data_IF_611655415707
#
_entry.id   IF_611655415707
#
_cell.length_a   1.000
_cell.length_b   1.000
_cell.length_c   1.000
_cell.angle_alpha   90.00
_cell.angle_beta   90.00
_cell.angle_gamma   90.00
#
_symmetry.space_group_name_H-M   'P 1'
#
loop_
_entity.id
_entity.type
_entity.pdbx_description
1 polymer ?
#
# COMPACT_ATOMS: atom_id res chain seq x y z
N UNK A 1 14.92 -35.39 73.38
CA UNK A 1 14.29 -36.81 72.65
C UNK A 1 13.11 -36.95 72.33
N UNK A 2 12.37 -37.28 70.51
CA UNK A 2 11.43 -37.92 70.04
C UNK A 2 10.09 -36.67 70.16
N UNK A 3 9.42 -36.13 69.14
CA UNK A 3 8.46 -35.75 68.71
C UNK A 3 7.65 -37.21 69.06
N UNK A 4 6.06 -37.38 68.82
CA UNK A 4 5.37 -36.79 67.66
C UNK A 4 3.93 -36.21 67.82
N UNK A 5 3.45 -35.66 66.45
CA UNK A 5 1.68 -36.00 66.17
C UNK A 5 1.26 -34.29 66.29
N UNK A 6 0.81 -33.79 65.34
CA UNK A 6 -0.48 -33.13 65.18
C UNK A 6 -1.22 -32.93 63.89
N UNK A 7 -2.32 -33.36 64.22
CA UNK A 7 -3.70 -33.37 63.21
C UNK A 7 -4.03 -32.24 63.05
N UNK A 8 -4.41 -32.29 61.43
CA UNK A 8 -5.83 -31.61 61.00
C UNK A 8 -5.49 -30.19 59.92
N UNK A 9 -5.57 -30.30 59.00
CA UNK A 9 -5.64 -29.29 57.83
C UNK A 9 -7.32 -29.34 57.35
N UNK A 10 -7.52 -27.83 57.33
CA UNK A 10 -8.42 -27.51 56.67
C UNK A 10 -8.32 -25.69 55.74
N UNK A 11 -8.43 -25.62 54.94
CA UNK A 11 -8.86 -24.86 53.95
C UNK A 11 -9.89 -23.90 54.69
N UNK A 12 -10.36 -22.34 53.80
CA UNK A 12 -10.24 -21.74 52.41
C UNK A 12 -10.28 -20.25 52.39
N UNK A 13 -9.73 -19.64 52.01
CA UNK A 13 -9.57 -18.66 51.30
C UNK A 13 -10.39 -17.70 50.52
N UNK A 14 -11.39 -16.33 51.17
CA UNK A 14 -11.49 -15.07 49.77
C UNK A 14 -12.16 -14.22 50.40
N UNK A 15 -11.10 -13.26 50.35
CA UNK A 15 -11.10 -11.62 50.40
C UNK A 15 -11.79 -11.11 49.34
N UNK A 16 -12.93 -10.07 49.52
CA UNK A 16 -13.47 -9.10 48.42
C UNK A 16 -12.69 -7.73 48.67
N UNK A 17 -12.33 -7.07 47.67
CA UNK A 17 -12.04 -5.62 47.40
C UNK A 17 -12.52 -5.29 46.52
N UNK A 18 -12.84 -4.08 47.07
CA UNK A 18 -13.56 -2.97 46.34
C UNK A 18 -13.16 -2.19 44.99
N UNK A 19 -13.63 -2.88 43.86
CA UNK A 19 -13.84 -2.08 42.80
C UNK A 19 -14.41 -0.29 42.47
N UNK A 20 -13.56 0.50 42.76
CA UNK A 20 -13.56 2.12 42.32
C UNK A 20 -13.85 2.38 40.97
N UNK A 21 -15.27 2.17 40.20
CA UNK A 21 -15.58 2.79 39.08
C UNK A 21 -15.11 3.72 38.34
N UNK A 22 -13.46 3.88 38.30
CA UNK A 22 -13.10 4.73 37.41
C UNK A 22 -13.64 4.79 35.81
N UNK A 23 -14.57 5.51 35.66
CA UNK A 23 -15.48 6.27 34.09
C UNK A 23 -13.95 6.83 33.42
N UNK A 24 -13.35 5.83 32.82
CA UNK A 24 -12.07 5.95 32.09
C UNK A 24 -12.89 6.79 31.02
N UNK A 25 -11.78 7.89 30.59
CA UNK A 25 -11.74 8.77 29.49
C UNK A 25 -11.80 8.01 28.01
N UNK A 26 -12.95 8.01 27.36
CA UNK A 26 -13.21 6.98 25.87
C UNK A 26 -12.00 7.79 24.90
N UNK A 27 -10.70 7.66 25.13
CA UNK A 27 -9.77 8.11 24.19
C UNK A 27 -10.14 6.76 23.05
N UNK A 28 -10.99 7.11 22.60
CA UNK A 28 -11.00 5.83 21.02
C UNK A 28 -9.80 6.06 20.46
N UNK A 29 -8.65 5.16 20.91
CA UNK A 29 -7.42 5.33 19.84
C UNK A 29 -8.03 4.25 18.90
N UNK A 30 -8.40 4.95 17.72
CA UNK A 30 -7.99 4.48 16.59
C UNK A 30 -6.86 3.48 16.42
N UNK A 31 -6.97 2.88 15.98
CA UNK A 31 -5.72 1.72 15.55
C UNK A 31 -4.67 2.26 14.52
N UNK A 32 -3.47 2.62 15.29
CA UNK A 32 -2.83 2.83 14.68
C UNK A 32 -2.23 1.71 13.28
N UNK A 33 -2.33 1.96 12.44
CA UNK A 33 -2.52 1.53 10.82
C UNK A 33 -1.18 1.53 10.89
N UNK A 34 -0.05 0.52 11.22
CA UNK A 34 1.48 0.90 10.44
C UNK A 34 1.64 1.73 9.73
N UNK A 35 2.14 2.92 9.83
CA UNK A 35 2.58 4.03 8.81
C UNK A 35 2.70 3.17 7.17
N UNK A 36 1.32 3.26 6.28
CA UNK A 36 1.96 2.52 5.01
C UNK A 36 2.03 3.62 4.44
N UNK A 37 3.67 3.11 3.84
CA UNK A 37 4.59 4.20 3.41
C UNK A 37 3.63 4.32 1.67
N UNK A 38 3.67 5.84 1.81
CA UNK A 38 2.58 6.32 1.17
C UNK A 38 2.83 6.00 -0.82
N UNK A 39 2.09 5.46 -1.12
CA UNK A 39 1.97 5.15 -2.32
C UNK A 39 2.73 6.43 -3.48
N UNK A 40 3.70 6.71 -4.04
CA UNK A 40 4.51 7.67 -5.05
C UNK A 40 3.50 8.01 -6.42
N UNK A 41 2.97 6.55 -6.66
CA UNK A 41 2.79 6.78 -8.00
C UNK A 41 1.82 5.49 -8.03
N UNK A 42 0.25 5.61 -8.32
CA UNK A 42 -0.70 4.72 -8.47
C UNK A 42 -1.43 4.52 -10.07
N UNK A 43 -0.45 3.75 -10.78
CA UNK A 43 -1.15 3.47 -12.35
C UNK A 43 -1.95 2.52 -12.43
N UNK A 44 -2.87 2.58 -12.89
CA UNK A 44 -3.77 1.07 -13.32
C UNK A 44 -4.79 1.39 -15.04
N UNK A 45 -4.45 0.46 -15.29
CA UNK A 45 -4.94 0.00 -16.43
C UNK A 45 -5.99 -1.13 -16.75
N UNK A 46 -7.22 -1.07 -17.49
CA UNK A 46 -8.39 -2.09 -17.89
C UNK A 46 -8.49 -1.63 -19.27
N UNK A 47 -8.69 -2.87 -19.89
CA UNK A 47 -9.75 -3.12 -21.07
C UNK A 47 -8.99 -4.11 -21.72
N UNK A 48 -8.71 -3.74 -23.06
CA UNK A 48 -8.31 -4.43 -24.49
C UNK A 48 -9.47 -6.12 -24.51
N UNK A 49 -9.00 -6.48 -25.64
CA UNK A 49 -9.78 -7.60 -25.88
C UNK A 49 -9.77 -9.08 -25.01
N UNK A 50 -8.23 -9.16 -24.25
CA UNK A 50 -8.27 -10.28 -23.48
C UNK A 50 -8.92 -9.81 -21.68
N UNK A 51 -9.48 -8.74 -21.63
CA UNK A 51 -9.71 -7.88 -20.81
C UNK A 51 -8.84 -8.05 -19.41
N UNK A 52 -7.83 -7.39 -20.04
CA UNK A 52 -6.91 -7.32 -18.96
C UNK A 52 -7.26 -6.03 -17.84
N UNK A 53 -6.31 -6.40 -15.94
CA UNK A 53 -6.81 -5.28 -15.32
C UNK A 53 -5.23 -5.29 -14.29
N UNK A 54 -4.62 -4.64 -14.52
CA UNK A 54 -3.13 -4.39 -14.00
C UNK A 54 -3.46 -2.58 -13.17
N UNK A 55 -2.75 -3.32 -11.68
CA UNK A 55 -2.44 -2.03 -11.35
C UNK A 55 -0.79 -2.00 -10.77
N UNK A 56 0.11 -1.20 -11.04
CA UNK A 56 1.16 -0.82 -10.58
C UNK A 56 0.73 0.23 -9.15
N UNK A 57 1.58 -0.08 -8.10
CA UNK A 57 1.91 0.77 -7.00
C UNK A 57 3.32 1.14 -6.72
N UNK A 58 3.85 2.28 -7.03
CA UNK A 58 5.56 2.65 -7.32
C UNK A 58 5.59 3.36 -5.34
N UNK A 59 6.14 2.73 -4.76
CA UNK A 59 6.72 3.80 -3.57
C UNK A 59 7.78 4.56 -3.42
N UNK A 60 7.96 5.76 -2.91
CA UNK A 60 8.94 6.51 -2.85
C UNK A 60 10.33 6.40 -2.87
N UNK A 61 10.80 4.57 -1.82
CA UNK A 61 11.65 4.19 -1.90
C UNK A 61 12.08 2.77 -3.54
N UNK A 62 10.74 3.35 -4.23
CA UNK A 62 11.23 2.71 -5.57
C UNK A 62 11.05 1.15 -5.50
N UNK A 63 10.09 0.99 -3.83
CA UNK A 63 9.28 -0.16 -3.91
C UNK A 63 8.46 -0.49 -4.90
N UNK A 64 8.27 -1.64 -5.12
CA UNK A 64 6.93 -1.75 -6.28
C UNK A 64 5.73 -2.91 -6.07
N UNK A 65 4.74 -2.79 -6.49
CA UNK A 65 3.72 -3.96 -6.44
C UNK A 65 3.49 -3.91 -7.80
N UNK A 66 2.97 -5.08 -8.40
CA UNK A 66 2.34 -5.13 -9.74
C UNK A 66 0.86 -5.65 -9.06
N UNK A 67 -0.21 -5.44 -9.84
CA UNK A 67 -1.09 -6.85 -9.22
C UNK A 67 -2.26 -6.86 -10.62
N UNK A 68 -2.62 -7.90 -10.12
CA UNK A 68 -4.04 -8.24 -11.11
C UNK A 68 -5.42 -7.23 -10.56
N UNK A 69 -5.77 -6.23 -11.03
CA UNK A 69 -6.79 -5.60 -10.08
C UNK A 69 -8.14 -6.07 -10.18
N UNK A 70 -9.08 -7.07 -10.94
CA UNK A 70 -10.22 -8.18 -11.12
C UNK A 70 -9.67 -9.07 -9.83
N UNK A 71 -8.76 -10.04 -9.92
CA UNK A 71 -8.58 -10.74 -9.40
C UNK A 71 -7.79 -10.72 -8.01
N UNK A 72 -7.66 -9.46 -7.01
CA UNK A 72 -6.98 -8.58 -6.27
C UNK A 72 -5.56 -9.20 -5.84
N UNK A 73 -4.79 -10.20 -6.52
CA UNK A 73 -3.52 -10.76 -7.08
C UNK A 73 -2.57 -10.46 -7.06
N UNK A 74 -1.49 -10.00 -6.07
CA UNK A 74 0.06 -10.17 -6.67
C UNK A 74 0.49 -10.77 -7.82
N UNK A 75 1.16 -9.83 -9.22
CA UNK A 75 1.66 -10.52 -10.19
C UNK A 75 3.15 -10.40 -9.64
N UNK A 76 3.86 -9.24 -9.40
CA UNK A 76 4.99 -9.32 -8.85
C UNK A 76 5.04 -8.07 -7.99
N UNK A 77 6.37 -8.43 -6.77
CA UNK A 77 6.99 -7.38 -6.22
C UNK A 77 8.21 -7.19 -6.27
N UNK A 78 9.19 -6.39 -5.71
CA UNK A 78 10.36 -6.04 -5.33
C UNK A 78 10.84 -4.38 -5.01
N UNK A 79 11.94 -4.34 -5.53
CA UNK A 79 12.02 -3.02 -5.89
C UNK A 79 12.67 -2.43 -7.28
N UNK A 80 12.59 -1.57 -8.08
CA UNK A 80 12.99 -1.56 -9.42
C UNK A 80 14.48 -0.92 -9.76
N UNK A 81 14.82 -1.85 -10.52
CA UNK A 81 16.22 -1.31 -11.22
C UNK A 81 16.71 -0.28 -11.17
N UNK A 82 17.68 -0.10 -10.85
CA UNK A 82 18.49 1.54 -10.32
C UNK A 82 18.40 2.27 -11.38
N UNK A 83 18.43 2.55 -12.99
CA UNK A 83 17.83 2.78 -13.85
C UNK A 83 16.32 3.26 -13.51
N UNK A 84 15.59 2.54 -13.47
CA UNK A 84 14.21 3.62 -13.03
C UNK A 84 13.89 3.65 -11.49
N UNK A 85 14.62 3.49 -10.37
CA UNK A 85 15.17 4.74 -9.65
C UNK A 85 15.02 5.44 -9.48
N UNK A 86 16.28 6.11 -10.43
CA UNK A 86 17.01 7.11 -10.68
C UNK A 86 16.04 7.98 -11.59
N UNK A 87 15.23 7.52 -12.76
CA UNK A 87 13.96 8.15 -13.50
C UNK A 87 12.90 8.32 -12.32
N UNK A 88 12.00 7.44 -11.59
CA UNK A 88 11.53 8.14 -10.38
C UNK A 88 11.31 9.21 -9.66
N UNK A 89 12.79 9.09 -9.08
CA UNK A 89 13.33 9.96 -8.08
C UNK A 89 13.42 11.03 -9.00
N UNK A 90 14.19 11.13 -9.63
CA UNK A 90 14.22 12.64 -10.55
C UNK A 90 13.10 13.50 -11.35
N UNK A 91 12.17 12.44 -12.20
CA UNK A 91 11.44 13.31 -12.74
C UNK A 91 10.14 13.00 -12.06
N UNK A 92 9.48 11.93 -11.22
CA UNK A 92 7.98 11.80 -11.08
C UNK A 92 8.15 12.26 -9.72
N UNK A 93 9.09 11.62 -8.58
CA UNK A 93 8.84 12.51 -7.39
C UNK A 93 9.20 14.01 -7.02
N UNK A 94 10.47 14.76 -7.71
CA UNK A 94 10.83 15.75 -7.35
C UNK A 94 10.34 16.89 -8.55
N UNK A 95 9.78 16.58 -9.92
CA UNK A 95 8.96 17.53 -10.66
C UNK A 95 7.68 17.61 -10.36
N UNK A 96 6.78 16.47 -10.23
CA UNK A 96 5.31 16.65 -10.05
C UNK A 96 4.81 16.91 -8.80
N UNK A 97 3.78 17.32 -7.89
CA UNK A 97 3.02 17.46 -7.63
C UNK A 97 2.08 16.37 -7.18
N UNK A 98 0.89 16.48 -6.33
CA UNK A 98 -0.11 15.70 -6.09
C UNK A 98 -1.13 15.90 -7.04
N UNK A 99 -1.43 14.77 -8.36
CA UNK A 99 -2.07 15.01 -9.64
C UNK A 99 -2.89 14.25 -9.89
N UNK A 100 -3.85 13.74 -10.57
CA UNK A 100 -4.74 12.69 -11.00
C UNK A 100 -5.17 12.90 -12.45
N UNK A 101 -5.03 12.06 -12.90
CA UNK A 101 -5.89 12.18 -14.26
C UNK A 101 -6.16 10.67 -15.11
N UNK A 102 -7.27 10.57 -16.02
CA UNK A 102 -7.23 9.47 -16.50
C UNK A 102 -7.45 9.47 -17.93
N UNK A 103 -7.42 8.28 -18.66
CA UNK A 103 -7.41 8.20 -20.35
C UNK A 103 -8.03 7.35 -20.69
N UNK A 104 -9.65 7.44 -20.98
CA UNK A 104 -10.35 6.80 -21.55
C UNK A 104 -10.49 6.79 -23.09
N UNK A 105 -10.17 5.60 -23.74
CA UNK A 105 -9.96 5.35 -25.26
C UNK A 105 -11.56 4.60 -25.41
N UNK A 106 -12.43 4.91 -26.59
CA UNK A 106 -14.04 4.47 -26.93
C UNK A 106 -13.26 3.13 -27.71
N UNK A 107 -13.57 1.84 -27.18
CA UNK A 107 -13.55 0.48 -28.52
C UNK A 107 -13.11 -0.57 -27.42
N UNK A 108 -13.67 -1.50 -28.15
CA UNK A 108 -13.43 -2.89 -27.15
C UNK A 108 -12.05 -3.49 -27.06
N UNK A 109 -10.51 -2.98 -28.43
CA UNK A 109 -9.60 -3.30 -27.72
C UNK A 109 -8.87 -2.28 -27.46
N UNK A 110 -9.69 -1.10 -26.67
CA UNK A 110 -8.82 0.06 -25.97
C UNK A 110 -8.54 -0.20 -24.74
N UNK A 111 -7.87 0.78 -24.53
CA UNK A 111 -7.23 0.55 -22.73
C UNK A 111 -7.96 2.10 -21.99
N UNK A 112 -8.46 1.81 -21.19
CA UNK A 112 -8.33 2.97 -19.36
C UNK A 112 -7.73 2.63 -18.74
N UNK A 113 -6.97 3.94 -18.75
CA UNK A 113 -5.96 4.43 -17.53
C UNK A 113 -6.22 4.76 -16.39
N UNK A 114 -5.85 4.74 -15.15
CA UNK A 114 -6.20 5.98 -14.48
C UNK A 114 -4.84 5.78 -13.97
N UNK A 115 -4.06 7.43 -13.32
CA UNK A 115 -3.32 7.85 -12.62
C UNK A 115 -3.30 8.45 -11.42
N UNK A 116 -2.47 8.32 -10.35
CA UNK A 116 -2.75 8.96 -9.42
C UNK A 116 -0.85 9.45 -9.01
N UNK A 117 -0.53 10.75 -9.09
CA UNK A 117 1.15 10.92 -8.87
C UNK A 117 0.69 11.64 -7.40
N UNK A 118 1.52 10.86 -6.48
CA UNK A 118 1.49 12.03 -4.83
C UNK A 118 3.51 11.78 -4.74
N UNK A 119 3.37 12.86 -5.83
CA UNK A 119 4.67 13.59 -6.01
C UNK A 119 4.69 14.81 -4.79
N UNK A 120 6.43 15.07 -4.93
CA UNK A 120 6.69 16.84 -3.70
C UNK A 120 6.55 17.85 -4.54
N UNK A 121 6.80 17.49 -5.75
CA UNK A 121 6.43 18.46 -6.69
C UNK A 121 5.47 19.67 -7.00
N UNK A 122 5.77 21.27 -7.73
CA UNK A 122 4.99 21.96 -7.80
C UNK A 122 3.93 21.41 -8.90
N UNK A 123 4.67 21.17 -9.91
CA UNK A 123 4.01 21.00 -11.37
C UNK A 123 3.19 19.98 -11.52
N UNK A 124 1.96 20.25 -12.58
CA UNK A 124 1.43 19.15 -13.03
C UNK A 124 1.98 18.71 -14.65
N UNK A 125 1.84 17.35 -14.83
CA UNK A 125 2.46 17.17 -16.14
C UNK A 125 1.21 17.85 -17.20
N UNK A 126 2.04 18.45 -18.48
CA UNK A 126 1.41 19.01 -19.58
C UNK A 126 0.93 17.58 -20.21
N UNK A 127 -0.13 17.98 -21.55
CA UNK A 127 -0.67 16.57 -21.98
C UNK A 127 0.73 15.79 -22.84
N UNK A 128 1.38 16.04 -23.26
CA UNK A 128 3.02 15.65 -23.43
C UNK A 128 3.34 15.03 -22.94
N UNK A 129 3.52 15.02 -21.43
CA UNK A 129 4.13 14.88 -20.66
C UNK A 129 3.17 13.39 -20.12
N UNK A 130 1.99 13.25 -20.15
CA UNK A 130 0.89 12.33 -19.56
C UNK A 130 1.60 11.09 -20.13
N UNK A 131 1.13 11.69 -21.88
CA UNK A 131 1.62 10.43 -22.92
C UNK A 131 2.76 9.88 -22.76
N UNK A 132 4.26 10.44 -22.10
CA UNK A 132 5.08 10.37 -21.87
C UNK A 132 4.83 9.08 -20.57
N UNK A 133 4.36 9.64 -19.45
CA UNK A 133 4.27 8.42 -18.81
C UNK A 133 3.60 7.47 -18.45
N UNK A 134 2.60 7.79 -19.72
CA UNK A 134 1.59 6.82 -19.82
C UNK A 134 2.69 5.01 -20.45
N UNK A 135 3.33 5.94 -21.69
CA UNK A 135 4.20 5.07 -22.18
C UNK A 135 5.31 4.42 -21.32
N UNK A 136 6.06 4.89 -20.64
CA UNK A 136 6.87 4.71 -19.13
C UNK A 136 6.48 3.30 -18.55
N UNK A 137 4.91 4.27 -17.92
CA UNK A 137 4.58 3.10 -16.75
C UNK A 137 4.13 1.90 -17.39
N UNK A 138 3.19 2.24 -18.68
CA UNK A 138 3.39 0.52 -19.65
C UNK A 138 4.64 -0.28 -19.78
N UNK A 139 5.39 0.54 -20.04
CA UNK A 139 6.63 -0.48 -20.37
C UNK A 139 7.13 -0.99 -19.35
N UNK A 140 7.33 -0.36 -18.22
CA UNK A 140 7.59 -0.51 -16.96
C UNK A 140 6.78 -1.74 -16.48
N UNK A 141 5.55 -1.57 -16.17
CA UNK A 141 4.52 -2.95 -16.54
C UNK A 141 4.54 -4.03 -16.67
N UNK A 142 5.05 -3.97 -18.06
CA UNK A 142 5.60 -5.61 -18.77
C UNK A 142 6.85 -6.17 -18.40
N UNK A 143 7.83 -4.82 -18.66
CA UNK A 143 9.26 -5.24 -17.73
C UNK A 143 8.73 -6.64 -16.34
N UNK A 144 8.03 -5.59 -15.66
CA UNK A 144 7.83 -5.84 -13.91
C UNK A 144 6.88 -8.03 -14.11
N UNK A 145 6.07 -7.81 -15.37
CA UNK A 145 5.44 -9.04 -15.44
C UNK A 145 6.32 -10.38 -16.27
N UNK A 146 7.40 -9.65 -16.81
CA UNK A 146 7.67 -10.79 -17.02
C UNK A 146 9.55 -11.18 -16.39
N UNK A 147 9.34 -10.95 -15.62
CA UNK A 147 10.70 -10.82 -14.03
C UNK A 147 9.92 -12.10 -13.31
N UNK A 148 8.86 -13.16 -13.69
CA UNK A 148 8.14 -14.51 -12.99
C UNK A 148 8.28 -15.71 -13.71
#
# INVERSE_FOLDING_TARGET
MKSPMALGVTLLVLALPTAISSNAIANKSTPTQPQQTQAAIVWERSGGIAGICQRLTLRSSAAYVLEDCRKQTVVSRGNLPESDRVQLKKLLLKQYGQFQWQSSNKGADMFSDRYTLNGRGSQKPTLSEQAALNKYLTQLAGQLASQI
#
